data_IF_694911628414
#
_entry.id   IF_694911628414
#
_cell.length_a   1.000
_cell.length_b   1.000
_cell.length_c   1.000
_cell.angle_alpha   90.00
_cell.angle_beta   90.00
_cell.angle_gamma   90.00
#
_symmetry.space_group_name_H-M   'P 1'
#
loop_
_entity.id
_entity.type
_entity.pdbx_description
1 polymer ?
#
# COMPACT_ATOMS: atom_id res chain seq x y z
N UNK A 1 -12.78 24.42 -8.24
CA UNK A 1 -12.15 23.20 -9.63
C UNK A 1 -11.68 22.48 -8.32
N UNK A 2 -12.83 21.18 -8.30
CA UNK A 2 -12.18 20.06 -7.46
C UNK A 2 -11.93 19.02 -8.12
N UNK A 3 -10.65 18.64 -8.08
CA UNK A 3 -10.34 17.68 -9.16
C UNK A 3 -10.67 16.41 -8.57
N UNK A 4 -11.44 15.83 -8.57
CA UNK A 4 -11.79 14.68 -8.37
C UNK A 4 -10.79 13.77 -9.27
N UNK A 5 -9.61 13.47 -8.69
CA UNK A 5 -8.44 12.37 -9.04
C UNK A 5 -9.36 11.48 -8.70
N UNK A 6 -9.90 10.61 -9.18
CA UNK A 6 -10.32 9.28 -8.83
C UNK A 6 -9.18 8.35 -9.32
N UNK A 7 -9.30 7.69 -8.40
CA UNK A 7 -8.34 7.03 -8.04
C UNK A 7 -7.86 5.68 -9.32
N UNK A 8 -7.17 6.26 -9.94
CA UNK A 8 -6.95 5.44 -11.26
C UNK A 8 -5.16 5.11 -11.64
N UNK A 9 -4.40 5.12 -10.59
CA UNK A 9 -2.94 4.75 -10.91
C UNK A 9 -2.51 3.94 -9.57
N UNK A 10 -3.49 3.32 -8.83
CA UNK A 10 -3.13 1.65 -8.23
C UNK A 10 -2.95 0.78 -9.19
N UNK A 11 -2.17 -0.30 -9.06
CA UNK A 11 -1.76 -1.34 -10.55
C UNK A 11 -1.44 -1.35 -11.78
N UNK A 12 -0.58 -0.72 -12.02
CA UNK A 12 0.30 -0.96 -13.29
C UNK A 12 1.72 -0.54 -13.25
N UNK A 13 2.47 -1.42 -12.24
CA UNK A 13 4.03 -1.52 -12.34
C UNK A 13 4.32 -2.53 -11.43
N UNK A 14 3.57 -3.86 -9.95
CA UNK A 14 4.38 -4.12 -9.67
C UNK A 14 4.57 -5.92 -9.97
N UNK A 15 3.81 -6.15 -10.88
CA UNK A 15 4.01 -8.07 -11.27
C UNK A 15 5.32 -8.65 -12.03
N UNK A 16 6.33 -7.27 -12.71
CA UNK A 16 7.32 -7.63 -13.18
C UNK A 16 8.49 -7.67 -12.77
N UNK A 17 8.53 -7.41 -11.82
CA UNK A 17 9.89 -7.62 -10.76
C UNK A 17 9.98 -9.20 -10.13
N UNK A 18 8.79 -9.74 -10.05
CA UNK A 18 8.46 -11.13 -8.91
C UNK A 18 9.41 -12.37 -10.58
N UNK A 19 9.91 -11.93 -11.45
CA UNK A 19 10.40 -12.78 -12.48
C UNK A 19 11.87 -13.05 -12.45
N UNK A 20 12.63 -12.17 -11.35
CA UNK A 20 14.22 -12.52 -11.33
C UNK A 20 14.81 -12.56 -10.07
N UNK A 21 14.71 -13.50 -9.50
CA UNK A 21 15.42 -14.41 -7.90
C UNK A 21 16.62 -13.19 -7.30
N UNK A 22 15.61 -12.56 -5.96
CA UNK A 22 15.89 -12.07 -5.43
C UNK A 22 15.02 -11.93 -4.34
N UNK A 23 15.60 -12.42 -3.01
CA UNK A 23 15.20 -12.77 -1.61
C UNK A 23 13.94 -12.89 -0.63
N UNK A 24 13.93 -13.44 0.12
CA UNK A 24 12.55 -13.66 0.93
C UNK A 24 11.79 -12.46 1.43
N UNK A 25 12.72 -11.29 1.83
CA UNK A 25 12.63 -9.93 2.18
C UNK A 25 11.01 -9.16 1.29
N UNK A 26 11.89 -9.38 0.53
CA UNK A 26 11.33 -8.80 -0.70
C UNK A 26 9.91 -9.00 -0.56
N UNK A 27 9.49 -10.39 -0.92
CA UNK A 27 8.34 -10.72 -0.82
C UNK A 27 7.65 -10.40 0.71
N UNK A 28 8.10 -10.29 1.66
CA UNK A 28 7.59 -10.38 2.72
C UNK A 28 7.46 -8.84 2.66
N UNK A 29 8.08 -7.42 2.25
CA UNK A 29 7.21 -6.27 2.28
C UNK A 29 6.37 -6.38 1.18
N UNK A 30 6.54 -6.83 0.06
CA UNK A 30 5.32 -6.77 -1.12
C UNK A 30 3.68 -7.24 -0.16
N UNK A 31 4.07 -8.15 0.21
CA UNK A 31 2.99 -8.96 1.31
C UNK A 31 2.77 -7.81 2.34
N UNK A 32 3.08 -7.02 2.48
CA UNK A 32 2.61 -6.26 3.94
C UNK A 32 1.93 -5.37 2.80
N UNK A 33 2.45 -4.45 1.98
CA UNK A 33 1.53 -3.32 0.72
C UNK A 33 0.31 -4.37 0.30
N UNK A 34 1.08 -5.76 -0.56
CA UNK A 34 -0.62 -5.99 -1.15
C UNK A 34 -1.66 -6.16 0.19
N UNK A 35 -1.15 -6.57 1.40
CA UNK A 35 -2.52 -6.88 2.24
C UNK A 35 -2.94 -5.73 2.81
N UNK A 36 -2.13 -4.36 2.76
CA UNK A 36 -2.91 -3.14 2.88
C UNK A 36 -3.26 -2.24 1.75
N UNK A 37 -2.80 -2.05 0.58
CA UNK A 37 -3.71 -2.41 -0.15
C UNK A 37 -5.31 -2.95 -0.45
N UNK A 38 -5.05 -4.43 -0.37
CA UNK A 38 -6.22 -4.99 -0.14
C UNK A 38 -7.46 -4.43 1.05
N UNK A 39 -6.60 -3.73 1.72
CA UNK A 39 -7.67 -3.65 3.01
C UNK A 39 -8.22 -2.30 2.74
N UNK A 40 -7.46 -1.35 1.77
CA UNK A 40 -7.52 -0.04 1.98
C UNK A 40 -8.89 -0.18 0.37
N UNK A 41 -9.21 -0.82 -0.63
CA UNK A 41 -9.63 -1.18 -1.57
C UNK A 41 -11.18 -1.15 -0.72
N UNK A 42 -10.62 -2.20 0.35
CA UNK A 42 -12.06 -2.54 0.92
C UNK A 42 -12.61 -1.81 1.86
N UNK A 43 -12.19 -0.95 2.11
CA UNK A 43 -12.55 0.71 3.24
C UNK A 43 -13.17 1.63 1.73
N UNK A 44 -12.59 1.61 0.83
CA UNK A 44 -12.89 2.98 -0.55
C UNK A 44 -14.08 2.28 -1.20
N UNK A 45 -14.31 0.41 -1.39
CA UNK A 45 -15.75 -0.07 -1.93
C UNK A 45 -16.77 0.47 -0.90
N UNK A 46 -16.31 0.12 0.74
CA UNK A 46 -17.46 0.84 1.19
C UNK A 46 -17.76 1.87 1.76
N UNK A 47 -17.01 3.20 1.64
CA UNK A 47 -17.29 4.28 1.11
C UNK A 47 -17.69 4.53 -0.02
N UNK A 48 -17.44 4.01 -1.19
CA UNK A 48 -18.40 4.21 -2.59
C UNK A 48 -20.03 3.57 -2.38
N UNK A 49 -20.77 2.98 -0.98
CA UNK A 49 -21.75 2.30 -0.74
C UNK A 49 -22.08 3.18 0.27
N UNK A 50 -21.54 4.54 1.25
CA UNK A 50 -21.64 4.70 2.15
C UNK A 50 -23.20 5.65 1.87
N UNK A 51 -23.79 6.14 3.24
CA UNK A 51 -25.25 6.50 2.36
C UNK A 51 -25.00 8.30 3.24
N UNK A 52 -23.84 8.63 3.60
CA UNK A 52 -23.53 10.35 3.40
C UNK A 52 -22.18 10.32 3.52
N UNK A 53 -21.95 11.95 3.10
CA UNK A 53 -20.55 12.75 2.91
C UNK A 53 -19.88 12.15 3.72
N UNK A 54 -20.13 12.64 5.71
CA UNK A 54 -19.66 12.11 6.59
C UNK A 54 -18.69 11.01 7.15
N UNK A 55 -19.82 9.85 6.56
CA UNK A 55 -19.12 8.54 6.88
C UNK A 55 -18.46 8.04 5.75
N UNK A 56 -18.81 8.14 4.35
CA UNK A 56 -17.72 8.01 3.42
C UNK A 56 -16.15 8.04 3.66
N UNK A 57 -16.14 9.96 4.26
CA UNK A 57 -14.99 10.81 4.64
C UNK A 57 -14.12 10.11 5.52
N UNK A 58 -14.94 9.28 6.26
CA UNK A 58 -14.31 8.48 7.43
C UNK A 58 -14.02 7.43 7.35
N UNK A 59 -14.58 6.62 5.90
CA UNK A 59 -14.09 5.51 5.77
C UNK A 59 -12.73 5.55 4.50
N UNK A 60 -12.84 6.35 3.78
CA UNK A 60 -11.55 6.91 3.10
C UNK A 60 -10.18 7.44 3.61
N UNK A 61 -10.94 8.30 4.77
CA UNK A 61 -9.52 8.54 5.92
C UNK A 61 -9.18 7.30 6.39
N UNK A 62 -10.18 6.25 6.69
CA UNK A 62 -9.18 4.93 7.46
C UNK A 62 -8.33 3.86 6.02
N UNK A 63 -8.92 4.07 4.65
CA UNK A 63 -8.33 4.00 3.70
C UNK A 63 -7.19 4.37 3.86
N UNK A 64 -6.75 5.64 3.70
CA UNK A 64 -5.28 6.52 3.49
C UNK A 64 -4.73 5.57 4.64
N UNK A 65 -5.05 5.85 6.06
CA UNK A 65 -3.89 5.81 7.21
C UNK A 65 -3.36 4.29 6.98
N UNK A 66 -4.52 2.97 6.56
CA UNK A 66 -3.83 1.40 5.83
C UNK A 66 -2.94 1.64 4.89
N UNK A 67 -3.31 2.83 4.13
CA UNK A 67 -2.14 2.80 3.68
C UNK A 67 -0.88 3.20 3.57
N UNK A 68 -0.73 4.31 4.39
CA UNK A 68 0.48 4.65 4.86
C UNK A 68 0.94 3.98 5.88
N UNK A 69 0.25 3.16 6.79
CA UNK A 69 0.76 2.32 7.51
C UNK A 69 0.93 1.16 6.80
N UNK A 70 0.99 0.50 5.54
CA UNK A 70 1.57 -0.15 5.02
C UNK A 70 2.63 0.05 4.34
N UNK A 71 2.58 1.47 3.36
CA UNK A 71 3.76 2.23 3.36
C UNK A 71 5.13 2.06 3.63
N UNK A 72 4.84 2.52 5.11
CA UNK A 72 6.00 2.73 6.29
C UNK A 72 6.57 1.77 6.82
N UNK A 73 5.64 0.47 6.52
CA UNK A 73 6.14 -0.75 7.34
C UNK A 73 7.02 -1.29 6.12
N UNK A 74 6.78 -1.36 4.98
CA UNK A 74 7.64 -1.63 3.53
C UNK A 74 8.52 -1.09 3.73
N UNK A 75 8.88 0.36 3.62
CA UNK A 75 9.79 1.03 3.99
C UNK A 75 11.11 0.69 4.85
N UNK A 76 10.31 0.31 6.48
CA UNK A 76 10.80 -0.45 7.41
C UNK A 76 11.82 -1.52 7.12
N UNK A 77 11.04 -2.08 6.21
CA UNK A 77 11.58 -3.83 5.98
C UNK A 77 12.74 -3.32 5.07
N UNK A 78 12.42 -2.45 3.70
CA UNK A 78 13.64 -2.39 2.52
C UNK A 78 14.85 -1.61 3.42
N UNK A 79 14.72 -0.46 4.64
CA UNK A 79 15.29 -0.18 5.27
C UNK A 79 16.50 -1.04 6.35
N UNK A 80 15.95 -2.02 6.44
CA UNK A 80 16.50 -3.01 7.84
C UNK A 80 17.34 -3.93 6.67
N UNK A 81 16.87 -4.15 4.95
CA UNK A 81 18.10 -5.04 4.02
C UNK A 81 18.49 -4.46 3.69
N UNK A 82 18.84 -2.83 3.30
CA UNK A 82 19.89 -1.92 3.23
C UNK A 82 20.65 -1.84 4.46
N UNK A 83 20.35 -1.82 5.74
CA UNK A 83 21.46 -2.00 6.76
C UNK A 83 21.87 -3.28 6.92
N UNK A 84 21.58 -4.20 6.73
CA UNK A 84 22.06 -5.63 6.33
C UNK A 84 23.12 -5.68 5.45
N UNK A 85 22.60 -5.30 4.30
CA UNK A 85 23.53 -5.63 3.23
C UNK A 85 24.74 -5.18 3.64
N UNK A 86 24.84 -3.34 3.91
CA UNK A 86 25.89 -2.85 3.90
C UNK A 86 26.74 -2.90 5.34
N UNK A 87 26.43 -4.15 6.45
CA UNK A 87 27.43 -4.24 7.86
C UNK A 87 27.71 -6.15 7.02
N UNK A 88 27.50 -6.33 5.67
CA UNK A 88 27.83 -7.94 5.15
C UNK A 88 29.03 -7.40 4.50
N UNK A 89 29.61 -6.16 4.24
CA UNK A 89 30.85 -5.64 3.68
C UNK A 89 32.15 -5.44 4.59
#
# INVERSE_FOLDING_TARGET
>A
MRTHFKAALAGAGLFALAACGGDADDRAAENVEAAAEARADNLEDQADMAPNETMEDALEQQADNVEDAGEAKAEAIDDADDARMENSR
#
